data_IF_579046113382
#
_entry.id   IF_579046113382
#
_cell.length_a   1.000
_cell.length_b   1.000
_cell.length_c   1.000
_cell.angle_alpha   90.00
_cell.angle_beta   90.00
_cell.angle_gamma   90.00
#
_symmetry.space_group_name_H-M   'P 1'
#
loop_
_entity.id
_entity.type
_entity.pdbx_description
1 polymer ?
#
# COMPACT_ATOMS: atom_id res chain seq x y z
N UNK A 1 9.48 8.23 7.00
CA UNK A 1 8.25 8.36 5.76
C UNK A 1 8.00 7.01 5.30
N UNK A 2 7.00 6.50 4.13
CA UNK A 2 6.72 5.41 3.88
C UNK A 2 7.90 5.58 2.82
N UNK A 3 8.12 6.42 2.11
CA UNK A 3 9.36 6.53 0.99
C UNK A 3 11.23 5.89 1.53
N UNK A 4 11.18 6.86 2.63
CA UNK A 4 12.16 6.67 3.46
C UNK A 4 12.55 4.78 3.78
N UNK A 5 11.62 4.51 4.12
CA UNK A 5 11.53 2.66 4.40
C UNK A 5 11.73 2.07 3.29
N UNK A 6 10.82 2.22 1.90
CA UNK A 6 10.84 1.44 0.87
C UNK A 6 12.69 1.43 0.19
N UNK A 7 12.95 2.76 0.29
CA UNK A 7 14.20 3.06 0.06
C UNK A 7 15.19 2.26 0.61
N UNK A 8 15.02 2.10 1.67
CA UNK A 8 15.61 0.42 2.99
C UNK A 8 15.53 -0.75 2.62
N UNK A 9 14.33 -1.14 1.97
CA UNK A 9 13.90 -2.17 2.21
C UNK A 9 13.09 -2.50 0.52
N UNK A 10 14.57 -3.00 -0.16
CA UNK A 10 14.16 -3.73 -1.56
C UNK A 10 12.79 -3.96 -2.26
N UNK A 11 13.00 -5.17 -1.69
CA UNK A 11 11.84 -6.10 -2.00
C UNK A 11 10.33 -5.52 -1.56
N UNK A 12 10.25 -4.43 -1.02
CA UNK A 12 9.14 -3.88 -0.41
C UNK A 12 8.17 -3.26 -1.94
N UNK A 13 7.17 -3.59 -1.78
CA UNK A 13 6.09 -2.18 -2.97
C UNK A 13 5.86 -0.77 -2.22
N UNK A 14 5.69 0.48 -3.22
CA UNK A 14 5.00 0.82 -2.10
C UNK A 14 3.90 1.88 -3.67
N UNK A 15 2.71 2.00 -2.84
CA UNK A 15 1.75 2.13 -4.05
C UNK A 15 1.60 3.87 -3.47
N UNK A 16 1.80 4.82 -3.91
CA UNK A 16 1.23 6.23 -3.74
C UNK A 16 -0.61 6.01 -3.92
N UNK A 17 -1.57 6.63 -3.21
CA UNK A 17 -2.90 7.45 -3.71
C UNK A 17 -3.00 8.38 -3.63
N UNK A 18 -2.84 9.19 -5.15
CA UNK A 18 -2.90 11.18 -4.87
C UNK A 18 -4.03 11.65 -4.49
N UNK A 19 -5.29 11.05 -4.79
CA UNK A 19 -6.38 11.57 -3.66
C UNK A 19 -7.03 11.23 -2.32
N UNK A 20 -5.74 10.47 -1.62
CA UNK A 20 -5.96 9.95 -0.34
C UNK A 20 -5.68 10.79 1.25
N UNK A 21 -6.89 10.92 2.07
CA UNK A 21 -5.51 11.28 3.45
C UNK A 21 -5.10 10.23 3.87
N UNK A 22 -4.69 10.26 4.93
CA UNK A 22 -4.41 8.72 6.15
C UNK A 22 -5.05 8.18 6.77
N UNK A 23 -6.31 8.45 6.48
CA UNK A 23 -7.90 6.95 7.17
C UNK A 23 -7.51 5.74 5.78
N UNK A 24 -7.33 4.57 6.34
CA UNK A 24 -7.28 3.36 5.87
C UNK A 24 -8.52 3.08 5.01
N UNK A 25 -9.59 3.71 5.23
CA UNK A 25 -11.14 4.10 4.90
C UNK A 25 -10.97 4.48 3.60
N UNK A 26 -9.98 5.73 3.36
CA UNK A 26 -10.38 6.11 1.87
C UNK A 26 -10.88 5.07 0.75
N UNK A 27 -11.27 5.74 -0.54
CA UNK A 27 -11.43 4.15 -1.29
C UNK A 27 -10.32 3.88 -1.96
N UNK A 28 -9.42 4.79 -2.54
CA UNK A 28 -8.23 4.57 -2.70
C UNK A 28 -7.04 3.36 -2.18
N UNK A 29 -7.06 3.72 -0.60
CA UNK A 29 -6.29 3.05 0.12
C UNK A 29 -6.95 1.30 0.59
N UNK A 30 -8.49 1.50 0.59
CA UNK A 30 -8.80 0.46 0.62
C UNK A 30 -8.45 -0.45 -0.35
N UNK A 31 -8.71 0.10 -1.91
CA UNK A 31 -8.93 -0.67 -2.79
C UNK A 31 -7.01 -1.58 -3.14
N UNK A 32 -6.21 -0.34 -3.32
CA UNK A 32 -4.42 -1.11 -2.23
C UNK A 32 -4.86 -2.16 -1.24
N UNK A 33 -5.21 -1.60 -0.23
CA UNK A 33 -5.39 -2.73 1.01
C UNK A 33 -5.94 -4.23 0.42
N UNK A 34 -7.06 -4.43 -0.15
CA UNK A 34 -8.01 -5.43 -1.04
C UNK A 34 -6.71 -6.39 -1.44
N UNK A 35 -6.13 -5.62 -2.75
CA UNK A 35 -5.35 -5.91 -3.71
C UNK A 35 -4.10 -6.68 -3.38
N UNK A 36 -3.22 -6.23 -2.15
CA UNK A 36 -2.40 -6.48 -1.19
C UNK A 36 -2.69 -7.80 -0.81
N UNK A 37 -4.05 -7.93 0.19
CA UNK A 37 -4.40 -9.07 0.89
C UNK A 37 -4.97 -10.08 -0.16
N UNK A 38 -5.22 -10.24 -1.41
CA UNK A 38 -5.50 -11.31 -2.69
C UNK A 38 -4.48 -11.16 -3.01
N UNK A 39 -3.02 -10.90 -3.56
CA UNK A 39 -2.02 -11.29 -3.47
C UNK A 39 -1.20 -12.70 -2.54
N UNK A 40 -1.23 -12.15 -0.76
CA UNK A 40 -1.10 -13.12 -0.04
C UNK A 40 -2.27 -14.60 0.28
N UNK A 41 -3.40 -13.98 -0.25
CA UNK A 41 -4.28 -15.26 -0.30
C UNK A 41 -4.06 -16.36 -0.96
N UNK A 42 -2.99 -16.90 -1.72
CA UNK A 42 -2.83 -17.60 -2.01
C UNK A 42 -1.25 -18.06 -2.15
N UNK A 43 -0.40 -18.09 -1.11
CA UNK A 43 0.74 -17.60 -0.40
C UNK A 43 0.85 -19.01 0.66
#
# INVERSE_FOLDING_TARGET
>A
SAWDLHKVWPKSELHWVDDAGHSSKEIGIIHELINATDKFRGL
#
